data_IF_091219850502
#
_entry.id   IF_091219850502
#
_cell.length_a   1.000
_cell.length_b   1.000
_cell.length_c   1.000
_cell.angle_alpha   90.00
_cell.angle_beta   90.00
_cell.angle_gamma   90.00
#
_symmetry.space_group_name_H-M   'P 1'
#
loop_
_entity.id
_entity.type
_entity.pdbx_description
1 polymer ?
#
# COMPACT_ATOMS: atom_id res chain seq x y z
N UNK A 1 87.60 -6.90 3.56
CA UNK A 1 88.57 -7.98 4.06
C UNK A 1 88.10 -8.60 5.11
N UNK A 2 87.87 -10.19 4.95
CA UNK A 2 88.13 -11.02 4.11
C UNK A 2 87.09 -12.28 3.43
N UNK A 3 87.42 -12.24 2.18
CA UNK A 3 87.04 -14.02 1.90
C UNK A 3 88.15 -14.82 2.62
N UNK A 4 88.18 -16.48 2.42
CA UNK A 4 87.88 -17.04 1.73
C UNK A 4 87.14 -18.36 2.22
N UNK A 5 86.78 -19.47 1.61
CA UNK A 5 87.49 -20.45 0.92
C UNK A 5 87.10 -21.09 -0.09
N UNK A 6 86.83 -21.57 -1.23
CA UNK A 6 86.21 -22.58 -2.57
C UNK A 6 86.49 -23.67 -2.07
N UNK A 7 85.96 -24.83 -2.05
CA UNK A 7 86.51 -26.38 -2.84
C UNK A 7 85.04 -26.61 -3.96
N UNK A 8 85.29 -26.47 -4.85
CA UNK A 8 85.63 -27.08 -5.86
C UNK A 8 84.65 -28.51 -5.88
N UNK A 9 83.58 -29.20 -6.81
CA UNK A 9 83.56 -29.40 -8.55
C UNK A 9 84.25 -30.66 -8.33
N UNK A 10 83.14 -32.11 -8.47
CA UNK A 10 83.49 -32.67 -9.74
C UNK A 10 82.13 -33.36 -9.49
N UNK A 11 81.64 -33.19 -10.61
CA UNK A 11 80.92 -34.74 -11.67
C UNK A 11 82.21 -35.25 -12.44
N UNK A 12 81.44 -36.37 -12.77
CA UNK A 12 80.70 -36.62 -13.97
C UNK A 12 79.27 -37.80 -13.78
N UNK A 13 79.04 -38.43 -14.22
CA UNK A 13 78.77 -38.92 -15.80
C UNK A 13 77.32 -39.16 -16.40
N UNK A 14 76.63 -39.06 -17.29
CA UNK A 14 75.88 -38.75 -18.26
C UNK A 14 75.59 -40.26 -18.22
N UNK A 15 74.02 -40.56 -18.24
CA UNK A 15 73.71 -41.88 -19.33
C UNK A 15 72.39 -41.48 -19.62
N UNK A 16 72.45 -41.08 -21.40
CA UNK A 16 71.45 -40.74 -22.08
C UNK A 16 70.16 -41.61 -22.07
N UNK A 17 69.06 -41.44 -22.25
CA UNK A 17 67.91 -41.64 -23.15
C UNK A 17 67.74 -43.16 -23.04
N UNK A 18 66.22 -43.35 -22.69
CA UNK A 18 65.39 -43.79 -23.57
C UNK A 18 64.07 -43.69 -23.01
N UNK A 19 63.02 -42.91 -23.94
CA UNK A 19 61.83 -42.33 -23.90
C UNK A 19 60.91 -43.99 -24.14
N UNK A 20 59.97 -44.27 -23.03
CA UNK A 20 59.05 -45.12 -23.86
C UNK A 20 57.52 -44.08 -22.88
N UNK A 21 56.80 -43.17 -23.61
CA UNK A 21 55.49 -42.96 -23.50
C UNK A 21 54.68 -43.57 -24.31
N UNK A 22 53.79 -43.96 -22.88
CA UNK A 22 52.60 -44.93 -23.14
C UNK A 22 51.50 -43.71 -23.30
N UNK A 23 50.79 -43.87 -24.35
CA UNK A 23 49.82 -42.64 -24.85
C UNK A 23 48.79 -42.42 -24.03
N UNK A 24 48.12 -41.63 -23.89
CA UNK A 24 46.56 -40.64 -23.08
C UNK A 24 46.00 -41.69 -22.24
N UNK A 25 45.94 -41.16 -21.39
CA UNK A 25 44.80 -41.25 -20.59
C UNK A 25 44.51 -39.51 -20.14
N UNK A 26 43.84 -39.24 -20.05
CA UNK A 26 42.41 -37.42 -20.33
C UNK A 26 41.80 -38.08 -18.67
N UNK A 27 42.68 -37.53 -18.14
CA UNK A 27 41.77 -37.35 -16.54
C UNK A 27 40.62 -35.97 -16.43
N UNK A 28 39.88 -35.83 -16.96
CA UNK A 28 38.81 -35.02 -16.86
C UNK A 28 37.12 -36.23 -17.22
N UNK A 29 36.25 -36.18 -16.42
CA UNK A 29 36.31 -35.07 -15.48
C UNK A 29 35.03 -35.53 -14.52
N UNK A 30 34.52 -35.51 -12.82
CA UNK A 30 33.57 -35.90 -12.10
C UNK A 30 32.27 -36.10 -12.85
N UNK A 31 31.95 -37.46 -13.05
CA UNK A 31 30.64 -37.74 -13.64
C UNK A 31 29.63 -38.02 -12.32
N UNK A 32 28.94 -36.45 -12.09
CA UNK A 32 27.76 -36.34 -11.19
C UNK A 32 26.35 -36.80 -11.90
N UNK A 33 26.08 -36.99 -11.85
CA UNK A 33 24.27 -37.00 -12.38
C UNK A 33 23.56 -36.76 -14.05
N UNK A 34 22.98 -37.83 -14.03
CA UNK A 34 21.40 -37.78 -14.49
C UNK A 34 20.49 -38.31 -14.32
N UNK A 35 19.83 -38.74 -13.11
CA UNK A 35 18.71 -39.20 -12.88
C UNK A 35 17.75 -38.26 -13.32
N UNK A 36 17.59 -38.37 -14.46
CA UNK A 36 16.02 -37.78 -14.98
C UNK A 36 15.88 -36.22 -15.17
N UNK A 37 17.17 -35.39 -16.01
CA UNK A 37 16.79 -33.87 -15.96
C UNK A 37 15.59 -32.94 -15.85
N UNK A 38 15.03 -33.74 -16.72
CA UNK A 38 14.04 -32.90 -16.92
C UNK A 38 12.81 -33.04 -15.87
N UNK A 39 12.51 -34.21 -14.84
CA UNK A 39 11.61 -34.20 -13.86
C UNK A 39 12.32 -33.71 -12.38
N UNK A 40 13.60 -33.30 -11.87
CA UNK A 40 14.30 -32.54 -11.13
C UNK A 40 13.65 -31.27 -11.57
N UNK A 41 14.10 -30.57 -12.83
CA UNK A 41 13.93 -29.44 -13.20
C UNK A 41 12.39 -28.97 -13.29
N UNK A 42 11.64 -29.96 -13.47
CA UNK A 42 9.71 -29.78 -13.27
C UNK A 42 9.33 -29.71 -11.44
N UNK A 43 9.76 -30.64 -10.87
CA UNK A 43 9.79 -30.47 -9.68
C UNK A 43 10.56 -28.88 -8.74
N UNK A 44 11.33 -28.37 -9.07
CA UNK A 44 11.78 -26.90 -8.77
C UNK A 44 11.31 -26.14 -9.11
N UNK A 45 10.86 -26.41 -10.61
CA UNK A 45 10.10 -25.05 -10.96
C UNK A 45 8.68 -24.81 -10.21
N UNK A 46 7.88 -26.15 -10.13
CA UNK A 46 6.49 -26.43 -10.01
C UNK A 46 6.55 -25.79 -8.30
N UNK A 47 7.62 -26.21 -7.17
CA UNK A 47 8.20 -25.60 -6.07
C UNK A 47 8.03 -23.91 -6.24
N UNK A 48 8.44 -23.64 -6.91
CA UNK A 48 8.78 -22.31 -6.77
C UNK A 48 7.41 -21.68 -7.35
N UNK A 49 6.96 -22.02 -8.25
CA UNK A 49 5.49 -21.41 -8.59
C UNK A 49 4.34 -21.44 -7.15
N UNK A 50 4.69 -22.79 -6.82
CA UNK A 50 4.00 -22.90 -5.49
C UNK A 50 4.15 -21.76 -4.82
N UNK A 51 5.69 -21.57 -4.36
CA UNK A 51 6.11 -20.70 -3.37
C UNK A 51 5.29 -19.25 -3.42
N UNK A 52 5.65 -19.01 -4.86
CA UNK A 52 5.05 -17.95 -5.60
C UNK A 52 3.54 -17.51 -5.55
N UNK A 53 2.54 -18.42 -5.71
CA UNK A 53 1.31 -18.41 -5.34
C UNK A 53 1.36 -18.30 -3.93
N UNK A 54 1.91 -18.92 -3.01
CA UNK A 54 1.24 -18.40 -1.35
C UNK A 54 1.47 -17.10 -0.79
N UNK A 55 2.51 -16.35 -1.56
CA UNK A 55 2.74 -14.91 -1.50
C UNK A 55 1.90 -13.83 -1.81
N UNK A 56 0.72 -14.24 -2.69
CA UNK A 56 -0.14 -13.34 -3.80
C UNK A 56 -1.55 -13.62 -2.89
N UNK A 57 -1.58 -12.73 -2.49
CA UNK A 57 -3.20 -12.30 -1.63
C UNK A 57 -3.36 -11.21 -2.55
N UNK A 58 -4.26 -11.10 -3.55
CA UNK A 58 -4.84 -10.37 -4.12
C UNK A 58 -6.29 -10.28 -4.47
N UNK A 59 -7.11 -9.14 -3.65
CA UNK A 59 -8.44 -9.56 -2.97
C UNK A 59 -8.74 -8.54 -4.42
N UNK A 60 -9.31 -9.06 -5.88
CA UNK A 60 -9.70 -8.45 -7.17
C UNK A 60 -10.53 -7.60 -6.88
N UNK A 61 -10.67 -6.17 -7.18
CA UNK A 61 -11.25 -5.09 -6.92
C UNK A 61 -12.06 -5.47 -7.86
N UNK A 62 -13.55 -4.87 -8.06
CA UNK A 62 -14.35 -5.13 -9.50
C UNK A 62 -14.98 -3.68 -9.79
N UNK A 63 -14.34 -2.79 -11.03
CA UNK A 63 -15.04 -1.19 -11.20
C UNK A 63 -16.18 -1.33 -11.29
N UNK A 64 -16.70 -2.37 -12.05
CA UNK A 64 -17.99 -2.45 -12.68
C UNK A 64 -19.27 -3.03 -11.33
N UNK A 65 -19.11 -2.81 -10.13
CA UNK A 65 -19.88 -3.40 -9.00
C UNK A 65 -21.46 -3.20 -9.43
N UNK A 66 -21.93 -4.49 -9.30
CA UNK A 66 -23.25 -4.36 -9.03
C UNK A 66 -24.51 -3.14 -8.10
N UNK A 67 -24.69 -2.63 -7.84
CA UNK A 67 -25.12 -1.39 -6.89
C UNK A 67 -26.85 -1.51 -7.20
N UNK A 68 -27.64 -1.37 -6.02
CA UNK A 68 -28.68 -1.03 -5.92
C UNK A 68 -28.96 0.16 -6.14
N UNK A 69 -30.26 0.72 -6.95
CA UNK A 69 -30.60 1.64 -7.14
C UNK A 69 -31.05 2.43 -5.63
N UNK A 70 -30.44 3.12 -4.94
CA UNK A 70 -30.12 3.71 -3.33
C UNK A 70 -29.47 4.51 -4.03
N UNK A 71 -30.35 5.91 -3.66
CA UNK A 71 -29.95 7.35 -3.44
C UNK A 71 -29.18 7.87 -2.04
N UNK A 72 -27.63 7.82 -2.38
CA UNK A 72 -27.36 8.01 -1.04
C UNK A 72 -25.81 8.96 -1.28
N UNK A 73 -25.93 9.78 -1.70
CA UNK A 73 -24.37 10.00 -2.51
C UNK A 73 -23.34 10.66 -1.37
N UNK A 74 -22.56 10.43 -2.48
CA UNK A 74 -21.00 10.91 -1.62
C UNK A 74 -20.09 11.48 -2.91
N UNK A 75 -19.34 12.38 -3.02
CA UNK A 75 -18.48 13.43 -3.18
C UNK A 75 -17.36 12.62 -2.62
N UNK A 76 -16.60 12.13 -4.29
CA UNK A 76 -14.91 12.02 -4.63
C UNK A 76 -13.92 13.46 -4.67
N UNK A 77 -12.87 12.43 -4.09
CA UNK A 77 -11.61 13.83 -4.78
C UNK A 77 -11.40 14.54 -5.66
N UNK A 78 -12.28 13.67 -6.53
CA UNK A 78 -12.16 14.62 -8.01
C UNK A 78 -13.07 15.20 -8.02
N UNK A 79 -14.18 15.69 -7.34
CA UNK A 79 -15.17 16.56 -7.10
C UNK A 79 -15.96 16.19 -8.40
N UNK A 80 -16.36 14.28 -8.47
CA UNK A 80 -17.46 14.11 -8.84
C UNK A 80 -18.55 13.32 -7.92
N UNK A 81 -19.94 13.74 -8.00
CA UNK A 81 -20.90 13.23 -7.20
C UNK A 81 -21.19 11.39 -7.57
N UNK A 82 -21.17 10.16 -6.56
CA UNK A 82 -21.44 9.34 -7.27
C UNK A 82 -22.65 9.13 -6.33
N UNK A 83 -23.59 8.29 -7.08
CA UNK A 83 -24.99 8.03 -6.33
C UNK A 83 -24.60 7.42 -5.10
N UNK A 84 -23.85 6.41 -4.75
CA UNK A 84 -23.92 5.83 -3.33
C UNK A 84 -22.58 5.25 -3.57
N UNK A 85 -22.54 4.57 -2.44
CA UNK A 85 -21.12 3.57 -1.90
C UNK A 85 -20.28 2.52 -3.05
N UNK A 86 -21.61 2.06 -3.62
CA UNK A 86 -21.40 1.32 -4.04
C UNK A 86 -20.66 1.57 -5.66
N UNK A 87 -21.19 2.37 -6.49
CA UNK A 87 -20.39 2.89 -7.50
C UNK A 87 -19.15 3.98 -7.31
N UNK A 88 -19.14 4.55 -5.93
CA UNK A 88 -17.74 5.21 -5.30
C UNK A 88 -16.95 3.93 -5.47
N UNK A 89 -17.33 3.29 -5.04
CA UNK A 89 -16.28 2.09 -4.63
C UNK A 89 -15.45 1.50 -5.90
N UNK A 90 -16.80 1.32 -7.24
CA UNK A 90 -16.72 0.77 -8.34
C UNK A 90 -15.35 1.58 -9.39
N UNK A 91 -15.65 2.99 -9.14
CA UNK A 91 -14.59 3.94 -9.39
C UNK A 91 -13.49 4.34 -8.97
N UNK A 92 -13.05 3.57 -7.42
CA UNK A 92 -11.92 3.81 -6.94
C UNK A 92 -11.23 2.21 -6.86
N UNK A 93 -11.69 1.14 -7.77
CA UNK A 93 -10.77 0.49 -8.22
C UNK A 93 -10.72 0.77 -9.84
N UNK A 94 -10.95 1.59 -10.07
CA UNK A 94 -10.03 2.20 -11.38
C UNK A 94 -9.02 3.15 -11.15
N UNK A 95 -9.52 3.79 -9.98
CA UNK A 95 -8.35 5.22 -9.59
C UNK A 95 -8.08 4.88 -8.44
N UNK A 96 -7.15 4.21 -7.64
CA UNK A 96 -6.51 3.77 -6.24
C UNK A 96 -6.67 5.18 -5.53
N UNK A 97 -6.31 6.19 -6.22
CA UNK A 97 -5.64 7.35 -5.41
C UNK A 97 -7.31 7.98 -5.22
N UNK A 98 -8.88 7.66 -5.53
CA UNK A 98 -9.67 8.12 -5.23
C UNK A 98 -10.01 8.07 -3.97
N UNK A 99 -9.98 9.54 -3.11
CA UNK A 99 -10.97 9.06 -1.56
C UNK A 99 -11.96 9.76 -1.60
N UNK A 100 -13.01 9.48 -0.56
CA UNK A 100 -13.97 9.97 0.11
C UNK A 100 -13.89 11.63 0.65
N UNK A 101 -14.44 12.29 0.14
CA UNK A 101 -14.67 14.32 -0.28
C UNK A 101 -15.19 14.13 1.23
N UNK A 102 -16.22 14.12 0.55
CA UNK A 102 -17.80 14.11 2.06
C UNK A 102 -18.71 13.34 1.77
N UNK A 103 -19.69 13.30 2.54
CA UNK A 103 -20.88 12.37 2.31
C UNK A 103 -21.55 13.35 1.91
N UNK A 104 -21.95 13.33 0.71
CA UNK A 104 -23.81 13.67 -0.38
C UNK A 104 -22.94 14.23 -1.50
N UNK A 105 -23.67 15.38 -2.13
CA UNK A 105 -23.05 15.47 -3.36
C UNK A 105 -22.38 16.52 -3.70
N UNK A 106 -21.19 16.81 -4.49
CA UNK A 106 -20.16 17.76 -4.35
C UNK A 106 -21.00 19.20 -5.30
N UNK A 107 -20.41 19.91 -5.09
CA UNK A 107 -19.57 20.08 -3.97
C UNK A 107 -20.02 20.08 -2.68
N UNK A 108 -18.42 19.49 -2.15
CA UNK A 108 -18.47 19.49 -0.19
C UNK A 108 -19.00 20.78 0.12
N UNK A 109 -20.39 20.62 1.08
CA UNK A 109 -20.45 21.82 1.63
C UNK A 109 -19.70 21.44 3.46
N UNK A 110 -18.53 22.32 3.11
CA UNK A 110 -17.15 22.09 3.62
C UNK A 110 -17.60 21.86 5.31
N UNK A 111 -19.10 21.79 6.03
CA UNK A 111 -19.10 21.40 7.03
C UNK A 111 -20.52 20.53 7.28
N UNK A 112 -19.86 19.32 7.45
CA UNK A 112 -20.92 18.34 8.28
C UNK A 112 -21.46 19.14 9.27
N UNK A 113 -22.51 20.07 9.47
CA UNK A 113 -22.98 20.72 10.29
C UNK A 113 -24.54 20.04 11.07
N UNK A 114 -24.22 19.11 12.26
CA UNK A 114 -24.99 18.18 12.67
C UNK A 114 -24.79 17.14 12.91
N UNK A 115 -24.60 17.06 14.48
CA UNK A 115 -24.82 15.42 15.05
C UNK A 115 -26.22 15.77 15.79
N UNK A 116 -27.08 14.68 16.09
CA UNK A 116 -28.33 14.61 16.29
C UNK A 116 -28.50 15.46 17.73
N UNK A 117 -28.88 16.33 17.70
CA UNK A 117 -29.05 16.95 19.51
C UNK A 117 -30.18 16.75 20.57
N UNK A 118 -29.34 16.82 21.70
CA UNK A 118 -30.45 15.86 23.07
C UNK A 118 -31.80 17.26 23.05
N UNK A 119 -32.73 16.62 23.27
CA UNK A 119 -34.25 17.59 23.43
C UNK A 119 -34.51 18.21 24.67
N UNK A 120 -33.17 18.28 25.57
CA UNK A 120 -33.58 18.83 26.67
C UNK A 120 -33.70 20.46 26.11
N UNK A 121 -34.75 21.28 26.98
CA UNK A 121 -34.49 22.84 26.78
C UNK A 121 -33.29 23.08 27.94
N UNK A 122 -32.87 24.00 27.53
CA UNK A 122 -31.60 25.21 27.80
C UNK A 122 -31.65 26.39 27.00
N UNK A 123 -32.15 27.18 26.92
CA UNK A 123 -32.43 28.63 25.77
C UNK A 123 -31.04 29.05 25.89
N UNK A 124 -30.94 29.96 24.36
CA UNK A 124 -29.78 30.60 24.83
C UNK A 124 -30.25 31.04 23.26
N UNK A 125 -29.99 32.58 23.30
CA UNK A 125 -30.13 33.64 22.26
C UNK A 125 -28.82 34.31 21.34
N UNK A 126 -28.92 33.51 20.13
CA UNK A 126 -27.63 34.08 18.53
C UNK A 126 -27.48 35.28 18.70
N UNK A 127 -26.57 35.83 18.16
CA UNK A 127 -25.90 37.17 17.38
C UNK A 127 -26.52 37.10 16.77
N UNK A 128 -28.01 36.40 15.46
CA UNK A 128 -28.89 36.54 15.03
C UNK A 128 -30.24 36.88 15.44
N UNK A 129 -30.07 36.72 16.64
CA UNK A 129 -31.39 37.13 17.68
C UNK A 129 -32.62 36.43 17.26
N UNK A 130 -32.29 35.05 16.71
CA UNK A 130 -33.30 33.65 17.31
C UNK A 130 -32.62 32.92 18.70
N UNK A 131 -33.88 32.58 18.95
CA UNK A 131 -33.73 31.90 20.04
C UNK A 131 -33.36 30.32 20.02
N UNK A 132 -33.02 29.86 20.40
CA UNK A 132 -32.41 28.34 20.32
C UNK A 132 -32.73 27.37 21.39
N UNK A 133 -33.27 26.03 21.25
CA UNK A 133 -33.95 25.19 22.07
C UNK A 133 -33.06 24.98 23.14
N UNK A 134 -31.42 24.54 22.75
CA UNK A 134 -30.48 24.55 23.83
C UNK A 134 -29.06 25.23 22.81
N UNK A 135 -27.96 25.18 23.64
CA UNK A 135 -26.61 25.72 22.97
C UNK A 135 -26.49 24.46 22.13
N UNK A 136 -26.85 23.22 21.50
CA UNK A 136 -26.07 22.45 20.57
C UNK A 136 -26.81 22.59 19.37
N UNK A 137 -28.50 23.13 19.12
CA UNK A 137 -29.44 23.66 18.16
C UNK A 137 -28.13 25.32 17.63
N UNK A 138 -27.89 25.80 18.61
CA UNK A 138 -27.15 27.17 18.29
C UNK A 138 -25.61 26.90 17.43
N UNK A 139 -24.84 25.75 18.05
CA UNK A 139 -23.62 25.26 17.33
C UNK A 139 -23.76 24.79 16.49
N UNK A 140 -25.12 23.75 15.81
CA UNK A 140 -25.44 23.86 14.42
C UNK A 140 -25.74 24.97 13.48
N UNK A 141 -25.98 25.95 13.60
CA UNK A 141 -26.15 27.26 12.86
C UNK A 141 -24.91 27.56 13.32
N UNK A 142 -23.98 28.18 14.00
CA UNK A 142 -22.09 28.66 14.47
C UNK A 142 -21.99 28.03 13.25
N UNK A 143 -22.01 26.23 13.01
CA UNK A 143 -21.14 25.50 12.33
C UNK A 143 -21.77 25.59 10.78
N UNK A 144 -23.01 25.87 10.25
CA UNK A 144 -23.37 26.66 9.09
C UNK A 144 -23.01 27.83 8.79
N UNK A 145 -22.52 28.75 9.48
CA UNK A 145 -22.18 30.63 9.61
C UNK A 145 -21.99 30.77 10.75
N UNK A 146 -20.15 30.92 10.73
CA UNK A 146 -19.35 31.14 11.75
C UNK A 146 -19.71 32.76 12.39
N UNK A 147 -21.12 33.51 11.87
CA UNK A 147 -20.98 34.45 12.25
C UNK A 147 -22.08 34.75 13.09
N UNK A 148 -23.07 33.85 13.24
CA UNK A 148 -23.54 33.44 14.13
C UNK A 148 -23.06 32.91 15.58
N UNK A 149 -23.07 33.77 16.35
CA UNK A 149 -22.39 32.97 18.01
C UNK A 149 -23.37 33.13 18.55
N UNK A 150 -22.94 33.05 19.79
CA UNK A 150 -23.81 32.82 21.61
C UNK A 150 -23.79 34.50 21.63
N UNK A 151 -24.86 35.35 21.60
CA UNK A 151 -25.29 36.36 22.45
C UNK A 151 -25.30 36.62 23.79
N UNK A 152 -26.53 35.72 24.38
CA UNK A 152 -26.56 35.31 25.84
C UNK A 152 -27.19 34.24 26.09
N UNK A 153 -27.40 33.90 27.31
CA UNK A 153 -27.82 32.66 27.79
C UNK A 153 -29.82 33.05 27.79
N UNK A 154 -30.67 32.09 27.91
CA UNK A 154 -32.16 32.40 27.85
C UNK A 154 -32.80 32.53 26.55
N UNK A 155 -33.65 32.70 26.19
CA UNK A 155 -34.31 33.64 25.02
C UNK A 155 -34.30 34.81 24.76
N UNK A 156 -34.06 35.04 23.23
CA UNK A 156 -33.75 36.58 22.95
C UNK A 156 -35.47 37.55 23.37
N UNK A 157 -35.05 38.32 23.12
CA UNK A 157 -36.24 40.07 23.51
C UNK A 157 -36.59 39.85 22.34
N UNK A 158 -38.02 40.06 21.62
CA UNK A 158 -38.55 40.43 20.95
C UNK A 158 -38.87 42.11 21.22
N UNK A 159 -37.80 43.72 20.89
CA UNK A 159 -38.43 44.58 20.86
C UNK A 159 -39.57 44.70 20.81
#
# INVERSE_FOLDING_TARGET
MLAPTHAALTSPTTTHATHTHPTTMCVQTRRQQHFGSKMARIVTLVALVALMALVAGHRKCNPNPICLAVYEPVCGSNGQTYSNDCHFGGARCENPHLRLECQGECPCDSKVCGVACPLYIDYVCGSDGITYSNPCFLGIETCHNPHITLRHKGKCYSR
#
